data_IF_537433377032
#
_entry.id   IF_537433377032
#
_cell.length_a   1.000
_cell.length_b   1.000
_cell.length_c   1.000
_cell.angle_alpha   90.00
_cell.angle_beta   90.00
_cell.angle_gamma   90.00
#
_symmetry.space_group_name_H-M   'P 1'
#
loop_
_entity.id
_entity.type
_entity.pdbx_description
1 polymer ?
#
# COMPACT_ATOMS: atom_id res chain seq x y z
N UNK A 1 -2.11 7.66 4.75
CA UNK A 1 -1.46 9.04 4.60
C UNK A 1 -1.62 9.66 3.57
N UNK A 2 -1.64 9.03 2.57
CA UNK A 2 -1.66 10.02 0.97
C UNK A 2 -2.93 10.53 0.51
N UNK A 3 -4.26 10.39 1.03
CA UNK A 3 -5.52 10.92 0.87
C UNK A 3 -5.53 12.34 2.38
N UNK A 4 -5.06 11.91 3.40
CA UNK A 4 -5.08 13.16 4.38
C UNK A 4 -3.73 14.23 3.87
N UNK A 5 -2.65 13.97 3.37
CA UNK A 5 -2.03 14.99 2.32
C UNK A 5 -2.90 15.92 1.79
N UNK A 6 -3.41 14.95 0.79
CA UNK A 6 -3.99 15.23 -0.82
C UNK A 6 -4.97 16.46 0.05
N UNK A 7 -6.09 16.17 0.95
CA UNK A 7 -7.28 16.89 1.45
C UNK A 7 -6.35 18.32 2.11
N UNK A 8 -5.59 17.94 2.70
CA UNK A 8 -4.61 20.04 3.14
C UNK A 8 -4.41 20.15 2.08
N UNK A 9 -3.72 19.76 1.25
CA UNK A 9 -2.86 20.21 -0.20
C UNK A 9 -3.61 20.69 -1.13
N UNK A 10 -4.95 20.22 -1.42
CA UNK A 10 -5.52 21.28 -2.34
C UNK A 10 -6.20 22.43 -1.41
N UNK A 11 -6.72 21.96 -0.42
CA UNK A 11 -6.58 23.96 0.82
C UNK A 11 -5.41 24.36 0.52
N UNK A 12 -4.19 24.81 0.33
CA UNK A 12 -3.41 25.43 0.32
C UNK A 12 -3.03 25.46 -1.17
N UNK A 13 -2.89 24.91 -2.26
CA UNK A 13 -2.79 25.57 -3.42
C UNK A 13 -3.83 25.85 -4.27
N UNK A 14 -4.70 26.46 -3.66
CA UNK A 14 -6.10 27.90 -3.93
C UNK A 14 -5.47 28.82 -3.50
N UNK A 15 -4.25 28.84 -2.41
CA UNK A 15 -4.21 30.10 -1.65
C UNK A 15 -2.93 30.83 -2.24
N UNK A 16 -2.85 32.32 -1.89
CA UNK A 16 -1.87 33.04 -2.48
C UNK A 16 -0.80 32.91 -1.31
N UNK A 17 0.29 33.86 -1.15
CA UNK A 17 1.67 33.67 -0.32
C UNK A 17 1.51 34.27 0.74
N UNK A 18 0.80 34.81 1.02
CA UNK A 18 0.07 35.70 2.22
C UNK A 18 -1.36 34.89 2.89
N UNK A 19 -2.21 34.58 2.55
CA UNK A 19 -3.40 33.19 2.94
C UNK A 19 -2.13 32.15 3.27
N UNK A 20 -1.52 31.92 2.72
CA UNK A 20 -0.81 30.53 2.57
C UNK A 20 0.07 30.39 3.92
N UNK A 21 0.54 31.66 4.65
CA UNK A 21 1.52 32.08 5.79
C UNK A 21 0.44 31.71 7.14
N UNK A 22 -0.42 32.08 7.00
CA UNK A 22 -1.34 32.14 7.80
C UNK A 22 -2.90 31.01 8.16
N UNK A 23 -2.71 30.21 7.09
CA UNK A 23 -3.33 28.90 6.90
C UNK A 23 -3.27 27.96 8.07
N UNK A 24 -4.19 27.70 8.62
CA UNK A 24 -4.05 25.82 9.83
C UNK A 24 -3.87 25.02 8.92
N UNK A 25 -4.55 25.31 7.62
CA UNK A 25 -4.10 23.99 6.32
C UNK A 25 -2.84 23.46 6.25
N UNK A 26 -1.96 24.39 6.29
CA UNK A 26 -0.18 24.37 5.77
C UNK A 26 0.30 23.68 7.47
N UNK A 27 -0.21 23.54 8.28
CA UNK A 27 -0.11 23.26 9.61
C UNK A 27 -0.07 21.19 9.75
N UNK A 28 -1.07 20.99 8.88
CA UNK A 28 -1.60 19.51 8.85
C UNK A 28 -1.09 18.93 7.60
N UNK A 29 -0.59 20.16 6.42
CA UNK A 29 -0.02 19.32 5.69
C UNK A 29 1.47 19.05 5.53
N UNK A 30 2.14 19.57 6.70
CA UNK A 30 3.93 19.72 7.04
C UNK A 30 4.13 18.69 8.08
N UNK A 31 2.56 18.40 8.52
CA UNK A 31 2.71 17.55 9.67
C UNK A 31 3.07 15.80 8.70
N UNK A 32 1.94 16.16 7.65
CA UNK A 32 2.04 14.85 6.56
C UNK A 32 3.50 14.61 5.66
N UNK A 33 4.45 15.87 5.76
CA UNK A 33 5.67 15.88 4.99
C UNK A 33 6.70 15.32 6.14
N UNK A 34 6.39 15.83 7.11
CA UNK A 34 7.97 15.36 8.31
C UNK A 34 7.74 13.50 8.05
N UNK A 35 6.29 13.32 8.29
CA UNK A 35 5.87 12.01 8.18
C UNK A 35 6.45 10.84 7.18
N UNK A 36 6.25 11.73 5.54
CA UNK A 36 6.72 11.07 4.61
C UNK A 36 8.15 11.25 4.61
N UNK A 37 8.59 11.89 4.81
CA UNK A 37 10.03 12.31 5.12
C UNK A 37 10.83 11.46 5.55
N UNK A 38 10.73 11.16 7.22
CA UNK A 38 10.94 10.36 7.47
C UNK A 38 10.88 8.75 7.30
N UNK A 39 10.14 8.50 6.46
CA UNK A 39 9.53 7.26 5.76
C UNK A 39 10.28 6.94 4.58
N UNK A 40 10.37 8.48 3.81
CA UNK A 40 11.86 8.16 2.73
C UNK A 40 13.09 8.09 3.17
N UNK A 41 13.24 8.61 4.27
CA UNK A 41 15.09 8.32 4.42
C UNK A 41 15.11 7.21 5.19
N UNK A 42 14.12 6.39 5.69
CA UNK A 42 14.56 4.54 6.33
C UNK A 42 14.59 3.89 4.79
N UNK A 43 13.19 4.89 3.71
CA UNK A 43 13.86 3.48 2.92
C UNK A 43 15.62 3.93 2.17
N UNK A 44 15.75 4.89 1.84
CA UNK A 44 17.11 5.25 1.67
C UNK A 44 17.69 4.99 1.61
N UNK A 45 18.78 5.14 3.34
CA UNK A 45 19.11 4.52 4.10
C UNK A 45 19.60 3.12 4.83
N UNK A 46 18.26 2.44 4.02
CA UNK A 46 18.27 0.91 5.17
C UNK A 46 17.43 -0.16 4.21
N UNK A 47 17.25 -0.04 2.77
CA UNK A 47 16.49 -0.67 2.35
C UNK A 47 17.14 -1.78 1.50
N UNK A 48 18.56 -2.07 1.38
CA UNK A 48 19.27 -2.31 0.51
C UNK A 48 20.25 -3.45 1.93
N UNK A 49 19.89 -3.40 3.52
CA UNK A 49 20.71 -3.98 4.47
C UNK A 49 19.34 -4.95 5.03
N UNK A 50 20.26 -6.43 4.77
CA UNK A 50 19.35 -7.05 5.45
C UNK A 50 18.30 -7.34 6.94
N UNK A 51 18.47 -6.27 7.29
CA UNK A 51 18.19 -5.98 8.94
C UNK A 51 17.01 -4.69 8.48
N UNK A 52 16.70 -4.77 7.59
CA UNK A 52 16.17 -3.29 7.05
C UNK A 52 14.53 -3.02 7.65
N UNK A 53 13.87 -4.19 8.01
CA UNK A 53 12.72 -4.44 8.80
C UNK A 53 13.17 -4.00 10.03
N UNK A 54 13.76 -4.51 10.65
CA UNK A 54 14.03 -4.64 12.07
C UNK A 54 14.69 -3.23 12.75
N UNK A 55 15.01 -2.20 11.27
CA UNK A 55 15.47 -1.25 11.79
C UNK A 55 14.34 -0.08 11.58
N UNK A 56 13.83 -0.34 10.35
CA UNK A 56 12.74 0.57 10.43
C UNK A 56 11.56 0.13 11.51
N UNK A 57 11.18 -0.52 12.04
CA UNK A 57 10.47 -0.93 13.22
C UNK A 57 10.88 -0.34 14.43
N UNK A 58 12.18 -0.06 14.61
CA UNK A 58 13.10 0.46 15.50
C UNK A 58 12.96 1.84 15.73
N UNK A 59 13.03 2.84 14.58
CA UNK A 59 13.12 4.09 14.14
C UNK A 59 11.43 4.50 14.56
N UNK A 60 10.78 3.92 13.80
CA UNK A 60 9.47 4.40 13.85
C UNK A 60 8.75 4.35 15.27
N UNK A 61 9.25 3.46 16.03
CA UNK A 61 8.93 3.11 17.70
C UNK A 61 9.81 5.16 17.95
N UNK A 62 10.89 5.20 17.91
CA UNK A 62 11.65 6.27 18.19
C UNK A 62 11.12 7.56 18.15
N UNK A 63 10.73 7.46 16.82
CA UNK A 63 10.77 8.73 15.96
C UNK A 63 9.43 8.86 15.18
N UNK A 64 8.57 7.57 14.61
CA UNK A 64 7.62 7.87 13.83
C UNK A 64 6.40 8.21 15.05
N UNK A 65 6.13 7.19 16.32
CA UNK A 65 5.23 7.36 16.92
C UNK A 65 5.39 8.84 17.59
N UNK A 66 6.03 9.39 18.36
CA UNK A 66 6.21 10.48 18.66
C UNK A 66 5.24 12.01 17.47
N UNK A 67 5.76 11.51 16.69
CA UNK A 67 5.18 12.30 15.49
C UNK A 67 3.71 12.56 15.32
N UNK A 68 3.37 10.93 15.19
CA UNK A 68 1.66 10.80 15.14
C UNK A 68 0.90 10.80 15.98
N UNK A 69 1.50 10.90 17.11
CA UNK A 69 0.96 11.38 18.88
C UNK A 69 0.70 12.86 18.39
N UNK A 70 1.67 13.40 18.27
CA UNK A 70 1.78 14.88 18.28
C UNK A 70 0.50 15.68 16.84
N UNK A 71 0.96 14.72 15.75
CA UNK A 71 0.03 15.11 14.87
C UNK A 71 -1.70 14.84 15.44
N UNK A 72 -2.17 13.66 16.23
CA UNK A 72 -3.05 13.39 16.01
C UNK A 72 -3.79 14.41 17.54
N UNK A 73 -2.90 14.86 17.82
CA UNK A 73 -3.26 16.31 19.11
C UNK A 73 -3.35 17.25 18.29
N UNK A 74 -2.76 17.54 17.81
CA UNK A 74 -2.74 18.81 16.49
C UNK A 74 -4.41 18.60 15.65
N UNK A 75 -4.94 17.53 15.18
CA UNK A 75 -5.84 17.02 14.66
C UNK A 75 -6.77 17.27 15.66
N UNK A 76 -6.89 16.86 16.70
CA UNK A 76 -8.19 17.17 17.98
C UNK A 76 -8.19 18.67 18.65
N UNK A 77 -7.24 19.00 18.38
CA UNK A 77 -7.24 20.52 19.43
C UNK A 77 -7.58 21.28 17.92
N UNK A 78 -7.42 21.06 16.22
CA UNK A 78 -7.74 22.33 15.60
C UNK A 78 -9.39 21.74 15.06
N UNK A 79 -9.79 20.92 14.96
CA UNK A 79 -11.19 20.50 15.05
C UNK A 79 -12.12 21.36 15.74
N UNK A 80 -11.81 21.41 16.85
CA UNK A 80 -13.22 22.36 17.56
C UNK A 80 -12.94 23.47 17.32
N UNK A 81 -12.48 23.89 16.05
CA UNK A 81 -12.31 25.88 15.94
C UNK A 81 -12.69 25.44 14.68
N UNK A 82 -12.57 24.11 13.75
CA UNK A 82 -12.81 24.35 12.67
C UNK A 82 -14.58 24.34 11.71
N UNK A 83 -14.95 24.76 11.23
CA UNK A 83 -16.53 24.69 10.85
C UNK A 83 -16.65 23.38 10.02
N UNK A 84 -17.17 22.76 10.36
CA UNK A 84 -17.31 21.33 9.68
C UNK A 84 -17.41 21.09 8.46
N UNK A 85 -18.36 22.02 8.31
CA UNK A 85 -18.62 21.93 6.24
C UNK A 85 -17.34 22.40 5.60
N UNK A 86 -16.12 23.32 6.13
CA UNK A 86 -15.09 23.77 5.28
C UNK A 86 -14.53 22.75 4.66
N UNK A 87 -13.47 22.95 4.03
CA UNK A 87 -12.80 21.90 3.11
C UNK A 87 -11.68 21.60 4.48
N UNK A 88 -11.10 22.69 5.43
CA UNK A 88 -10.32 22.10 6.32
C UNK A 88 -11.28 21.34 7.79
N UNK A 89 -12.00 21.81 8.50
CA UNK A 89 -13.34 21.01 8.74
C UNK A 89 -12.94 19.47 8.36
N UNK A 90 -13.84 19.05 6.82
CA UNK A 90 -13.54 18.28 6.57
C UNK A 90 -12.27 17.07 6.44
N UNK A 91 -11.04 17.86 6.30
CA UNK A 91 -9.73 17.63 6.24
C UNK A 91 -9.20 16.79 7.52
N UNK A 92 -9.52 18.15 8.63
CA UNK A 92 -9.39 17.19 9.97
C UNK A 92 -10.15 16.26 10.54
N UNK A 93 -11.88 16.02 9.84
CA UNK A 93 -12.46 14.87 10.39
C UNK A 93 -12.37 13.95 9.60
N UNK A 94 -11.47 14.06 8.67
CA UNK A 94 -11.48 12.81 7.91
C UNK A 94 -9.63 12.19 8.35
N UNK A 95 -8.89 13.25 9.10
CA UNK A 95 -7.50 12.97 9.60
C UNK A 95 -7.73 12.36 11.04
N UNK A 96 -8.56 12.47 11.78
CA UNK A 96 -9.32 12.40 12.96
C UNK A 96 -9.64 11.00 12.98
N UNK A 97 -10.26 10.37 11.78
CA UNK A 97 -10.56 8.91 12.01
C UNK A 97 -9.61 7.95 11.45
N UNK A 98 -9.02 8.47 10.89
CA UNK A 98 -8.03 7.96 10.02
C UNK A 98 -6.09 7.55 10.45
N UNK A 99 -5.84 9.15 11.35
CA UNK A 99 -4.32 8.58 12.31
C UNK A 99 -3.66 7.64 13.17
N UNK A 100 -5.47 7.88 13.76
CA UNK A 100 -5.50 6.53 15.09
C UNK A 100 -4.62 4.95 14.44
N UNK A 101 -5.71 4.99 13.24
CA UNK A 101 -5.63 3.70 12.24
C UNK A 101 -4.11 3.42 11.69
N UNK A 102 -3.19 4.35 11.42
CA UNK A 102 -2.00 4.07 10.41
C UNK A 102 -1.28 3.98 11.94
N UNK A 103 -1.74 3.91 13.45
CA UNK A 103 -0.05 3.53 14.34
C UNK A 103 -0.43 1.81 14.36
N UNK A 104 -1.18 1.03 13.35
CA UNK A 104 -0.72 -0.01 13.00
C UNK A 104 0.69 -0.26 12.51
N UNK A 105 1.23 0.37 11.61
CA UNK A 105 2.58 0.37 11.17
C UNK A 105 3.93 0.49 12.30
N UNK A 106 3.56 0.76 13.42
CA UNK A 106 4.41 0.62 14.68
C UNK A 106 4.34 -0.59 15.13
N UNK A 107 3.65 -1.66 14.56
CA UNK A 107 3.49 -3.51 14.87
C UNK A 107 4.60 -3.74 14.39
N UNK A 108 4.67 -3.65 13.24
CA UNK A 108 5.60 -4.29 12.25
C UNK A 108 6.59 -3.54 11.30
N UNK A 109 7.38 -3.31 11.11
CA UNK A 109 8.61 -3.14 10.28
C UNK A 109 8.20 -3.24 8.95
N UNK A 110 7.60 -4.00 7.95
CA UNK A 110 7.05 -4.75 7.15
C UNK A 110 5.79 -4.06 6.80
N UNK A 111 5.18 -3.20 7.40
CA UNK A 111 4.24 -2.68 7.03
C UNK A 111 4.15 -1.04 6.70
N UNK A 112 3.24 -0.86 5.01
CA UNK A 112 3.94 0.05 4.64
C UNK A 112 2.70 1.27 4.98
N UNK A 113 3.14 2.75 5.17
CA UNK A 113 2.29 3.59 5.52
C UNK A 113 1.39 4.07 4.68
N UNK A 114 1.56 3.79 3.57
CA UNK A 114 0.44 3.93 2.35
C UNK A 114 -0.41 2.70 1.94
N UNK A 115 -1.39 2.69 1.05
CA UNK A 115 -1.68 1.48 0.10
C UNK A 115 -0.72 1.79 -1.21
N UNK A 116 -0.08 2.38 -1.76
CA UNK A 116 0.66 2.60 -2.88
C UNK A 116 0.54 0.86 -3.59
N UNK A 117 1.30 -0.01 -2.56
CA UNK A 117 1.50 -1.39 -3.04
C UNK A 117 0.00 -2.16 -3.46
N UNK A 118 -0.82 -2.19 -2.94
CA UNK A 118 -2.04 -2.71 -3.03
C UNK A 118 -2.41 -1.87 -4.33
N UNK A 119 -2.63 -1.01 -3.89
CA UNK A 119 -2.91 -0.24 -5.32
C UNK A 119 -2.60 0.09 -6.97
N UNK A 120 -1.26 -0.50 -6.92
CA UNK A 120 -0.41 -1.05 -7.87
C UNK A 120 -0.59 -2.45 -8.22
N UNK A 121 -0.66 -3.17 -7.05
CA UNK A 121 -1.21 -4.72 -7.52
C UNK A 121 -2.36 -4.63 -8.02
N UNK A 122 -3.48 -3.44 -7.67
CA UNK A 122 -4.77 -4.04 -8.41
C UNK A 122 -5.18 -3.20 -9.67
N UNK A 123 -4.20 -2.57 -10.02
CA UNK A 123 -3.99 -1.44 -11.10
C UNK A 123 -4.59 -2.59 -12.52
N UNK A 124 -3.86 -3.45 -12.98
CA UNK A 124 -3.34 -4.23 -14.18
C UNK A 124 -5.22 -4.54 -14.12
N UNK A 125 -5.64 -5.10 -13.28
CA UNK A 125 -6.31 -5.66 -12.98
C UNK A 125 -8.06 -4.85 -13.99
N UNK A 126 -7.50 -3.47 -13.18
CA UNK A 126 -8.49 -2.20 -13.36
C UNK A 126 -8.55 -1.94 -14.96
N UNK A 127 -7.10 -1.73 -15.21
CA UNK A 127 -6.75 -1.56 -16.63
C UNK A 127 -7.14 -2.51 -18.08
N UNK A 128 -6.87 -3.68 -17.45
CA UNK A 128 -7.36 -4.69 -18.08
C UNK A 128 -8.88 -5.13 -18.21
N UNK A 129 -9.91 -4.66 -17.26
CA UNK A 129 -11.14 -4.25 -17.35
C UNK A 129 -11.83 -3.57 -18.67
N UNK A 130 -10.76 -2.36 -19.07
CA UNK A 130 -11.27 -1.67 -20.12
C UNK A 130 -11.13 -2.75 -21.49
N UNK A 131 -10.52 -3.72 -21.52
CA UNK A 131 -10.10 -4.51 -22.89
C UNK A 131 -10.84 -5.81 -23.28
N UNK A 132 -11.20 -6.26 -21.97
CA UNK A 132 -12.26 -7.72 -21.75
C UNK A 132 -13.89 -6.97 -21.25
N UNK A 133 -14.38 -6.41 -21.90
CA UNK A 133 -15.99 -6.22 -21.22
C UNK A 133 -16.01 -6.88 -20.36
N UNK A 134 -16.70 -6.40 -19.37
CA UNK A 134 -17.21 -6.76 -18.04
C UNK A 134 -17.57 -8.00 -17.93
N UNK A 135 -17.19 -8.94 -17.00
CA UNK A 135 -17.58 -10.53 -16.75
C UNK A 135 -19.44 -10.05 -16.06
N UNK A 136 -20.22 -11.12 -17.53
CA UNK A 136 -21.28 -10.59 -16.91
C UNK A 136 -22.04 -11.82 -16.25
N UNK A 137 -21.24 -12.22 -15.49
CA UNK A 137 -21.71 -13.23 -14.05
C UNK A 137 -20.67 -12.83 -12.99
N UNK A 138 -21.41 -12.75 -11.77
CA UNK A 138 -20.50 -12.77 -10.51
C UNK A 138 -19.64 -14.15 -10.44
N UNK A 139 -19.79 -15.27 -11.40
CA UNK A 139 -18.70 -16.35 -11.08
C UNK A 139 -17.74 -16.11 -12.26
N UNK A 140 -18.18 -15.40 -12.97
CA UNK A 140 -16.74 -15.06 -14.12
C UNK A 140 -16.16 -13.78 -13.54
N UNK A 141 -16.58 -13.09 -12.72
CA UNK A 141 -15.66 -11.90 -12.57
C UNK A 141 -14.78 -12.29 -11.32
N UNK A 142 -15.17 -13.53 -10.52
CA UNK A 142 -14.55 -14.09 -9.68
C UNK A 142 -13.39 -14.99 -9.84
N UNK A 143 -13.64 -15.52 -11.27
CA UNK A 143 -12.41 -16.01 -11.57
C UNK A 143 -11.59 -15.30 -12.46
N UNK A 144 -11.91 -14.05 -12.93
CA UNK A 144 -10.63 -13.81 -13.45
C UNK A 144 -10.21 -13.06 -12.94
N UNK A 145 -10.70 -12.66 -11.51
CA UNK A 145 -10.15 -11.98 -10.07
C UNK A 145 -8.82 -12.72 -9.37
N UNK A 146 -9.61 -14.11 -9.76
CA UNK A 146 -8.46 -15.36 -9.37
C UNK A 146 -7.16 -15.50 -10.06
N UNK A 147 -7.87 -16.08 -11.65
CA UNK A 147 -6.09 -15.58 -12.27
C UNK A 147 -5.36 -14.35 -12.14
N UNK A 148 -5.83 -13.44 -12.13
CA UNK A 148 -5.02 -11.94 -12.10
C UNK A 148 -4.09 -11.97 -10.33
N UNK A 149 -4.93 -12.47 -9.07
CA UNK A 149 -4.38 -12.23 -8.37
C UNK A 149 -2.99 -13.47 -8.17
N UNK A 150 -3.19 -14.63 -9.23
CA UNK A 150 -2.06 -15.74 -9.55
C UNK A 150 -1.01 -15.14 -10.32
N UNK A 151 -1.30 -14.32 -11.29
CA UNK A 151 -0.44 -13.59 -12.32
C UNK A 151 0.38 -12.42 -11.10
N UNK A 152 -0.28 -11.57 -10.73
CA UNK A 152 0.16 -10.40 -10.19
C UNK A 152 1.35 -10.72 -8.94
N UNK A 153 0.55 -12.66 -7.85
CA UNK A 153 1.41 -13.23 -7.50
C UNK A 153 3.38 -13.57 -7.89
N UNK A 154 2.62 -14.22 -9.17
CA UNK A 154 3.67 -14.79 -9.21
C UNK A 154 5.04 -14.19 -10.25
N UNK A 155 4.28 -12.90 -10.40
CA UNK A 155 5.49 -11.34 -10.81
C UNK A 155 6.07 -10.79 -9.38
N UNK A 156 5.45 -11.08 -9.01
CA UNK A 156 6.12 -10.48 -6.90
C UNK A 156 7.13 -11.20 -6.60
N UNK A 157 7.01 -13.23 -7.12
CA UNK A 157 7.79 -13.77 -6.58
C UNK A 157 8.98 -14.00 -8.23
N UNK A 158 8.60 -13.30 -8.97
CA UNK A 158 10.44 -13.20 -10.11
C UNK A 158 9.85 -14.73 -10.98
N UNK A 159 8.71 -14.45 -11.41
CA UNK A 159 8.21 -16.10 -12.03
C UNK A 159 8.34 -15.55 -13.59
N UNK A 160 8.68 -15.97 -14.68
CA UNK A 160 8.30 -15.93 -15.98
C UNK A 160 6.53 -16.85 -16.33
N UNK A 161 5.58 -15.68 -16.30
CA UNK A 161 4.31 -15.74 -16.10
C UNK A 161 3.94 -16.55 -17.13
N UNK A 162 4.22 -16.54 -18.23
CA UNK A 162 3.58 -17.72 -19.53
C UNK A 162 3.51 -19.04 -19.07
N UNK A 163 4.96 -19.59 -18.97
CA UNK A 163 6.14 -20.69 -18.27
C UNK A 163 5.51 -21.17 -17.00
N UNK A 164 5.13 -20.09 -16.12
CA UNK A 164 4.31 -20.55 -14.41
C UNK A 164 2.91 -21.54 -15.15
N UNK A 165 1.96 -20.12 -15.78
CA UNK A 165 0.44 -20.80 -15.97
C UNK A 165 1.15 -21.92 -16.38
N UNK A 166 1.48 -21.77 -17.84
CA UNK A 166 1.33 -23.24 -18.24
C UNK A 166 1.36 -24.31 -16.94
N UNK A 167 2.91 -24.33 -16.87
CA UNK A 167 3.29 -24.98 -15.46
C UNK A 167 1.90 -25.48 -15.18
N UNK A 168 1.04 -24.95 -14.04
CA UNK A 168 0.21 -24.80 -13.35
C UNK A 168 -0.90 -25.41 -14.25
N UNK A 169 -1.59 -25.27 -15.01
CA UNK A 169 -2.42 -25.79 -15.84
C UNK A 169 -2.18 -27.25 -15.48
N UNK A 170 -0.83 -27.71 -16.43
CA UNK A 170 -0.23 -29.57 -16.55
C UNK A 170 -0.55 -29.77 -15.33
N UNK A 171 0.26 -29.07 -14.11
CA UNK A 171 0.46 -29.85 -12.69
C UNK A 171 -0.92 -30.34 -12.17
N UNK A 172 -1.49 -29.25 -12.16
CA UNK A 172 -3.42 -29.09 -11.56
C UNK A 172 -4.45 -30.33 -12.21
N UNK A 173 -3.76 -30.72 -13.73
CA UNK A 173 -4.65 -31.28 -14.43
C UNK A 173 -3.98 -32.83 -14.38
N UNK A 174 -2.69 -33.19 -13.91
CA UNK A 174 -1.94 -34.30 -13.65
C UNK A 174 -2.49 -34.93 -11.86
N UNK A 175 -3.02 -33.95 -11.17
CA UNK A 175 -2.88 -33.95 -9.87
C UNK A 175 -4.01 -35.45 -9.70
N UNK A 176 -3.69 -36.60 -9.16
CA UNK A 176 -4.73 -37.35 -8.68
C UNK A 176 -5.47 -37.29 -7.24
N UNK A 177 -4.98 -36.41 -6.43
CA UNK A 177 -5.79 -35.74 -5.10
C UNK A 177 -5.81 -34.00 -5.58
N UNK A 178 -6.33 -33.51 -5.09
CA UNK A 178 -6.82 -31.93 -5.44
C UNK A 178 -6.90 -31.38 -3.87
N UNK A 179 -6.09 -31.47 -2.67
CA UNK A 179 -6.56 -30.91 -2.03
C UNK A 179 -5.37 -29.78 -1.65
N UNK A 180 -5.63 -29.83 -0.81
CA UNK A 180 -5.12 -28.22 -0.10
C UNK A 180 -3.42 -27.95 -0.40
N UNK A 181 -3.02 -29.27 0.22
CA UNK A 181 -1.43 -29.25 0.32
C UNK A 181 -1.13 -29.75 -0.80
N UNK A 182 -1.58 -30.09 -1.40
CA UNK A 182 -0.87 -30.98 -3.40
C UNK A 182 -1.07 -29.24 -4.02
N UNK A 183 -2.09 -28.51 -3.57
CA UNK A 183 -2.07 -27.17 -4.26
C UNK A 183 -1.40 -26.33 -3.42
N UNK A 184 -0.63 -25.92 -1.95
CA UNK A 184 0.00 -24.99 -2.12
C UNK A 184 1.29 -24.92 -2.59
N UNK A 185 2.18 -26.59 -3.21
CA UNK A 185 3.06 -26.97 -3.62
C UNK A 185 3.42 -26.02 -4.45
N UNK A 186 2.63 -25.46 -5.63
CA UNK A 186 2.37 -25.47 -6.75
C UNK A 186 2.07 -23.89 -6.76
N UNK A 187 1.77 -22.94 -5.64
CA UNK A 187 1.79 -21.49 -5.31
C UNK A 187 2.89 -21.17 -5.88
N UNK A 188 2.86 -19.55 -6.66
CA UNK A 188 3.80 -18.66 -7.06
C UNK A 188 5.01 -18.42 -5.56
N UNK A 189 5.04 -18.88 -4.40
CA UNK A 189 5.94 -19.14 -3.27
C UNK A 189 6.41 -19.85 -3.15
N UNK A 190 6.22 -21.09 -3.38
CA UNK A 190 6.96 -22.09 -3.22
C UNK A 190 7.91 -22.67 -3.70
N UNK A 191 9.10 -23.19 -2.75
CA UNK A 191 10.38 -23.84 -3.01
C UNK A 191 10.19 -24.46 -4.17
N UNK A 192 9.42 -25.59 -4.04
CA UNK A 192 8.96 -26.71 -5.08
C UNK A 192 8.74 -26.43 -6.74
N UNK A 193 8.54 -24.82 -6.04
CA UNK A 193 8.41 -24.29 -8.14
C UNK A 193 9.69 -24.63 -9.06
N UNK A 194 9.85 -24.76 -10.04
CA UNK A 194 11.40 -25.73 -10.97
C UNK A 194 12.04 -23.97 -10.94
N UNK A 195 12.94 -24.39 -10.94
CA UNK A 195 14.00 -23.22 -10.99
C UNK A 195 14.17 -22.24 -12.31
N UNK A 196 13.77 -23.17 -13.81
CA UNK A 196 14.08 -22.30 -14.69
C UNK A 196 12.87 -22.17 -15.30
N UNK A 197 11.19 -21.39 -14.12
CA UNK A 197 10.39 -20.91 -13.91
C UNK A 197 10.72 -19.40 -13.79
N UNK A 198 11.77 -19.07 -12.96
CA UNK A 198 12.13 -18.61 -12.17
C UNK A 198 13.11 -17.23 -12.73
N UNK A 199 12.75 -15.74 -13.11
CA UNK A 199 13.53 -14.87 -13.66
C UNK A 199 15.09 -14.99 -13.06
N UNK A 200 16.09 -14.73 -13.89
CA UNK A 200 17.45 -15.12 -13.38
C UNK A 200 17.77 -13.40 -13.10
N UNK A 201 18.54 -13.23 -11.96
CA UNK A 201 18.01 -11.91 -11.03
C UNK A 201 18.91 -11.83 -12.26
N UNK A 202 18.53 -9.67 -12.38
CA UNK A 202 19.41 -9.11 -12.90
C UNK A 202 20.74 -8.45 -12.21
N UNK A 203 21.79 -8.80 -13.07
CA UNK A 203 23.18 -8.83 -12.43
C UNK A 203 22.91 -7.18 -12.21
#
# INVERSE_FOLDING_TARGET
MRIIRRKFHEIISDLNEEALKNSRAIIGFNWCEKIYNLERQLRENYSNTGDYYQKRYEIRLKDLKPLLEAFEEYINTEIKDALPRSPLGKALEYAQKTVPKMKTVLEDGSLEIDNNAAERAVKPFVIGRKNWLFANTAKGARSSATIYSIIETAKANGLKIERYLQYLFEAISNLEFKDRDSLIDLMPWSDKIPKELKLNPIK
#
